data_IF_882659592040
#
_entry.id   IF_882659592040
#
_cell.length_a   1.000
_cell.length_b   1.000
_cell.length_c   1.000
_cell.angle_alpha   90.00
_cell.angle_beta   90.00
_cell.angle_gamma   90.00
#
_symmetry.space_group_name_H-M   'P 1'
#
loop_
_entity.id
_entity.type
_entity.pdbx_description
1 polymer ?
#
# COMPACT_ATOMS: atom_id res chain seq x y z
N UNK A 1 -21.34 -0.42 -0.38
CA UNK A 1 -20.01 -0.65 -0.22
C UNK A 1 -19.09 -1.12 1.04
N UNK A 2 -18.53 -1.74 1.29
CA UNK A 2 -17.44 -2.39 2.16
C UNK A 2 -16.39 -1.35 2.03
N UNK A 3 -16.09 -0.38 3.01
CA UNK A 3 -14.70 0.08 3.07
C UNK A 3 -13.60 -0.66 3.13
N UNK A 4 -12.27 -0.38 2.16
CA UNK A 4 -11.07 -1.16 2.36
C UNK A 4 -10.40 -1.01 3.60
N UNK A 5 -9.51 -1.65 3.65
CA UNK A 5 -8.09 -1.61 5.12
C UNK A 5 -7.74 -0.40 4.82
N UNK A 6 -7.32 0.51 3.73
CA UNK A 6 -6.88 1.79 3.53
C UNK A 6 -7.71 3.16 4.32
N UNK A 7 -8.93 2.91 3.57
CA UNK A 7 -10.13 3.82 4.12
C UNK A 7 -10.39 3.07 5.67
N UNK A 8 -10.81 2.55 5.82
CA UNK A 8 -10.38 1.71 7.91
C UNK A 8 -9.29 3.04 8.68
N UNK A 9 -8.18 2.72 8.00
CA UNK A 9 -7.16 3.28 8.49
C UNK A 9 -6.71 4.89 8.72
N UNK A 10 -8.31 5.27 7.90
CA UNK A 10 -7.92 6.79 7.65
C UNK A 10 -7.78 7.36 9.08
N UNK A 11 -6.99 8.35 9.19
CA UNK A 11 -6.57 9.15 10.71
C UNK A 11 -5.54 8.39 11.64
N UNK A 12 -5.58 7.04 11.46
CA UNK A 12 -4.83 5.87 12.13
C UNK A 12 -3.22 5.56 11.72
N UNK A 13 -3.35 4.54 11.78
CA UNK A 13 -2.44 3.77 11.40
C UNK A 13 -2.98 2.44 10.72
N UNK A 14 -1.54 2.40 9.24
CA UNK A 14 -2.14 0.88 8.47
C UNK A 14 -0.50 0.17 8.77
N UNK A 15 -0.65 -1.41 9.34
CA UNK A 15 0.52 -2.28 9.24
C UNK A 15 0.39 -3.17 8.32
N UNK A 16 1.28 -2.89 7.14
CA UNK A 16 1.65 -4.04 6.54
C UNK A 16 3.07 -4.96 7.24
N UNK A 17 2.41 -6.48 7.02
CA UNK A 17 3.50 -7.53 7.67
C UNK A 17 4.02 -7.96 6.17
N UNK A 18 5.26 -8.48 6.49
CA UNK A 18 5.90 -9.28 5.08
C UNK A 18 5.86 -8.44 3.48
N UNK A 19 5.80 -7.11 3.63
CA UNK A 19 6.17 -6.70 2.25
C UNK A 19 6.60 -7.13 1.48
N UNK A 20 7.81 -7.59 1.42
CA UNK A 20 8.73 -8.25 0.59
C UNK A 20 8.51 -9.51 -0.37
N UNK A 21 7.19 -9.67 0.00
CA UNK A 21 6.27 -11.41 -0.53
C UNK A 21 5.37 -10.63 -1.68
N UNK A 22 4.99 -9.25 -1.31
CA UNK A 22 3.68 -8.94 -2.36
C UNK A 22 4.02 -8.74 -3.43
N UNK A 23 3.03 -9.26 -4.31
CA UNK A 23 2.90 -9.10 -5.66
C UNK A 23 3.36 -7.68 -6.49
N UNK A 24 4.38 -7.55 -7.40
CA UNK A 24 4.94 -6.36 -7.85
C UNK A 24 3.60 -5.56 -8.31
N UNK A 25 2.59 -5.74 -9.26
CA UNK A 25 1.34 -5.32 -9.33
C UNK A 25 0.98 -4.77 -8.05
N UNK A 26 0.54 -4.99 -6.66
CA UNK A 26 0.47 -4.48 -5.28
C UNK A 26 1.17 -3.84 -4.95
N UNK A 27 2.39 -4.04 -5.31
CA UNK A 27 3.57 -2.97 -4.75
C UNK A 27 3.48 -1.52 -5.30
N UNK A 28 3.23 -1.73 -6.63
CA UNK A 28 3.02 -0.56 -7.35
C UNK A 28 1.32 0.21 -6.93
N UNK A 29 0.38 -0.37 -6.83
CA UNK A 29 -0.54 0.18 -6.25
C UNK A 29 -0.62 0.82 -4.89
N UNK A 30 0.09 -0.09 -4.18
CA UNK A 30 0.44 0.66 -2.76
C UNK A 30 1.25 1.72 -2.86
N UNK A 31 2.71 2.19 -3.63
CA UNK A 31 3.28 3.17 -3.97
C UNK A 31 1.78 4.32 -4.37
N UNK A 32 1.16 3.88 -5.37
CA UNK A 32 0.26 5.33 -5.72
C UNK A 32 -0.83 5.69 -4.92
N UNK A 33 -1.26 4.75 -3.97
CA UNK A 33 -1.71 5.53 -3.09
C UNK A 33 -0.64 6.35 -2.31
N UNK A 34 0.64 5.75 -1.82
CA UNK A 34 1.69 6.60 -1.21
C UNK A 34 1.77 8.05 -1.53
N UNK A 35 2.10 7.94 -2.57
CA UNK A 35 2.12 9.22 -3.64
C UNK A 35 0.78 10.01 -3.52
N UNK A 36 -0.20 9.74 -3.65
CA UNK A 36 -1.40 10.57 -4.17
C UNK A 36 -2.30 10.42 -3.27
N UNK A 37 -2.39 9.51 -2.01
CA UNK A 37 -2.37 9.84 -0.97
C UNK A 37 -4.12 9.85 -1.08
N UNK A 38 -4.78 9.10 -2.04
CA UNK A 38 -6.17 8.43 -2.38
C UNK A 38 -6.04 7.15 -2.74
N UNK A 39 -7.25 7.12 -2.98
CA UNK A 39 -8.09 5.61 -3.08
C UNK A 39 -8.96 5.81 -4.00
N UNK A 40 -9.32 5.01 -5.01
CA UNK A 40 -11.13 4.35 -5.76
C UNK A 40 -11.20 3.31 -5.30
N UNK A 41 -12.31 3.13 -5.24
CA UNK A 41 -12.98 1.63 -5.02
C UNK A 41 -13.20 0.95 -6.08
N UNK A 42 -13.30 -0.41 -6.01
CA UNK A 42 -13.52 -0.79 -7.21
C UNK A 42 -15.15 -0.98 -7.61
N UNK A 43 -15.21 -0.65 -9.13
CA UNK A 43 -16.14 0.06 -9.45
C UNK A 43 -16.54 1.50 -9.85
N UNK A 44 -16.17 2.30 -8.63
CA UNK A 44 -15.94 3.59 -8.42
C UNK A 44 -15.03 4.29 -9.28
N UNK A 45 -15.44 5.77 -9.98
CA UNK A 45 -14.54 6.17 -9.97
C UNK A 45 -14.36 7.84 -9.11
N UNK A 46 -14.71 7.83 -7.99
CA UNK A 46 -14.51 8.09 -6.79
C UNK A 46 -13.47 8.25 -6.26
N UNK A 47 -12.83 9.38 -5.83
CA UNK A 47 -11.07 9.33 -5.36
C UNK A 47 -12.16 9.69 -3.74
N UNK A 48 -11.20 8.72 -2.97
CA UNK A 48 -11.10 9.21 -1.22
C UNK A 48 -9.99 9.73 -0.95
N UNK A 49 -9.90 10.62 -0.25
CA UNK A 49 -8.12 11.39 0.13
C UNK A 49 -8.26 10.30 1.72
N UNK A 50 -7.18 10.25 1.71
CA UNK A 50 -6.41 9.34 2.59
C UNK A 50 -5.35 9.90 3.53
N UNK A 51 -5.26 10.09 5.31
CA UNK A 51 -4.27 10.39 5.88
C UNK A 51 -3.66 9.74 7.00
N UNK A 52 -2.86 8.54 6.61
CA UNK A 52 -2.43 7.45 7.93
C UNK A 52 -1.14 7.18 7.71
N UNK A 53 -1.01 6.87 9.09
CA UNK A 53 0.67 6.13 8.95
C UNK A 53 0.98 5.05 8.93
N UNK A 54 2.01 4.87 7.94
CA UNK A 54 2.23 3.20 7.12
C UNK A 54 2.73 3.04 8.13
N UNK A 55 2.95 1.82 8.41
CA UNK A 55 4.27 1.39 9.27
C UNK A 55 4.29 -0.72 8.43
N UNK A 56 5.38 -0.82 8.15
CA UNK A 56 5.70 -1.77 7.12
C UNK A 56 7.02 -2.78 7.87
N UNK A 57 6.60 -3.82 7.79
CA UNK A 57 7.77 -4.94 7.91
C UNK A 57 8.09 -6.10 7.52
N UNK A 58 9.12 -6.79 7.10
CA UNK A 58 9.30 -7.91 6.46
C UNK A 58 10.90 -8.58 7.05
N UNK A 59 11.00 -9.70 6.52
CA UNK A 59 11.68 -10.73 6.86
C UNK A 59 12.92 -10.68 5.61
N UNK A 60 12.85 -10.18 5.06
CA UNK A 60 13.44 -10.02 3.19
C UNK A 60 14.64 -8.66 3.42
N UNK A 61 15.81 -9.01 2.49
CA UNK A 61 16.77 -7.72 2.74
C UNK A 61 16.38 -7.00 1.20
N UNK A 62 15.34 -6.05 1.57
CA UNK A 62 14.73 -5.09 0.54
C UNK A 62 15.81 -4.40 0.01
N UNK A 63 17.28 -4.04 0.08
CA UNK A 63 18.26 -3.28 -0.98
C UNK A 63 18.27 -4.45 -2.13
N UNK A 64 18.85 -5.96 -2.05
CA UNK A 64 18.63 -6.94 -2.83
C UNK A 64 17.40 -7.05 -3.06
N UNK A 65 16.66 -7.03 -2.76
CA UNK A 65 15.14 -7.45 -3.45
C UNK A 65 14.79 -6.66 -4.47
N UNK A 66 14.93 -4.70 -4.32
CA UNK A 66 15.42 -3.83 -5.60
C UNK A 66 16.14 -4.22 -6.39
N UNK A 67 17.63 -4.73 -5.93
CA UNK A 67 18.35 -5.17 -7.52
C UNK A 67 18.30 -5.55 -8.10
N UNK A 68 17.25 -7.13 -7.68
CA UNK A 68 17.03 -8.16 -8.32
C UNK A 68 15.61 -7.68 -8.91
N UNK A 69 14.65 -6.35 -9.03
CA UNK A 69 13.57 -6.41 -9.65
C UNK A 69 12.16 -6.96 -8.95
N UNK A 70 12.53 -7.28 -7.62
CA UNK A 70 11.39 -7.88 -6.88
C UNK A 70 10.58 -7.21 -6.41
N UNK A 71 11.11 -6.32 -5.48
CA UNK A 71 10.61 -5.05 -4.75
C UNK A 71 10.77 -3.60 -5.69
N UNK A 72 9.83 -2.19 -5.18
CA UNK A 72 10.04 -1.21 -5.92
C UNK A 72 9.32 -0.74 -4.66
#
# INVERSE_FOLDING_TARGET
SVPGKMELANNGSLLLDEIGDMPLALQAKILRVLQEQQVERLGSNRQIKLNFRLIACTNKNLEQEVAAGRFR
#
